data_IF_134082916630
#
_entry.id   IF_134082916630
#
_cell.length_a   1.000
_cell.length_b   1.000
_cell.length_c   1.000
_cell.angle_alpha   90.00
_cell.angle_beta   90.00
_cell.angle_gamma   90.00
#
_symmetry.space_group_name_H-M   'P 1'
#
loop_
_entity.id
_entity.type
_entity.pdbx_description
1 polymer ?
#
# COMPACT_ATOMS: atom_id res chain seq x y z
N UNK A 1 6.86 -31.54 -4.30
CA UNK A 1 6.22 -30.84 -4.15
C UNK A 1 7.12 -31.36 -2.67
N UNK A 2 7.98 -30.59 -1.61
CA UNK A 2 8.37 -30.39 -0.48
C UNK A 2 7.13 -30.53 0.32
N UNK A 3 6.18 -30.69 0.99
CA UNK A 3 5.34 -30.68 2.00
C UNK A 3 5.68 -29.30 3.19
N UNK A 4 6.34 -28.38 3.29
CA UNK A 4 6.80 -27.68 3.86
C UNK A 4 7.49 -26.25 3.41
N UNK A 5 6.99 -25.92 2.30
CA UNK A 5 6.61 -24.07 1.67
C UNK A 5 5.59 -24.26 2.07
N UNK A 6 5.27 -23.30 2.96
CA UNK A 6 3.71 -22.73 3.34
C UNK A 6 3.76 -21.62 2.05
N UNK A 7 3.02 -22.00 1.12
CA UNK A 7 2.59 -20.58 0.16
C UNK A 7 1.72 -19.34 0.82
N UNK A 8 1.45 -19.91 2.07
CA UNK A 8 0.43 -18.63 2.76
C UNK A 8 0.93 -18.16 3.59
N UNK A 9 1.50 -17.04 3.86
CA UNK A 9 2.49 -16.83 4.76
C UNK A 9 1.51 -16.22 5.73
N UNK A 10 1.86 -16.58 7.08
CA UNK A 10 1.22 -16.06 8.32
C UNK A 10 0.85 -14.01 8.67
N UNK A 11 1.97 -14.11 8.30
CA UNK A 11 2.02 -12.21 8.41
C UNK A 11 1.68 -11.69 6.94
N UNK A 12 0.06 -11.12 6.85
CA UNK A 12 -0.07 -10.54 5.49
C UNK A 12 -0.02 -9.12 5.30
N UNK A 13 0.18 -8.61 4.74
CA UNK A 13 0.32 -6.73 4.65
C UNK A 13 -0.71 -6.55 3.99
N UNK A 14 -1.47 -5.57 4.09
CA UNK A 14 -3.15 -5.30 3.68
C UNK A 14 -3.21 -4.09 2.99
N UNK A 15 -3.49 -3.87 2.00
CA UNK A 15 -3.64 -2.47 1.70
C UNK A 15 -4.58 -2.57 0.45
N UNK A 16 -5.28 -1.29 0.58
CA UNK A 16 -6.53 -0.85 -0.09
C UNK A 16 -6.55 0.40 -1.33
N UNK A 17 -7.18 0.10 -2.46
CA UNK A 17 -6.80 1.00 -3.63
C UNK A 17 -8.12 1.36 -4.33
N UNK A 18 -8.15 2.48 -4.82
CA UNK A 18 -9.18 2.28 -5.95
C UNK A 18 -8.81 2.19 -7.71
N UNK A 19 -9.50 2.21 -8.61
CA UNK A 19 -9.44 2.16 -9.94
C UNK A 19 -10.63 2.82 -10.61
N UNK A 20 -10.34 4.14 -11.89
CA UNK A 20 -11.30 4.43 -12.38
C UNK A 20 -12.57 3.63 -13.45
N UNK A 21 -13.69 3.81 -13.18
CA UNK A 21 -14.43 3.09 -14.47
C UNK A 21 -14.95 4.27 -15.81
N UNK A 22 -14.60 3.35 -16.69
CA UNK A 22 -15.00 4.22 -18.33
C UNK A 22 -16.27 3.69 -18.69
N UNK A 23 -17.21 3.58 -17.77
CA UNK A 23 -18.54 2.49 -18.27
C UNK A 23 -19.64 3.49 -17.64
N UNK A 24 -21.20 2.99 -17.77
CA UNK A 24 -22.11 3.78 -16.78
C UNK A 24 -23.34 2.65 -16.47
N UNK A 25 -22.87 1.28 -16.59
CA UNK A 25 -23.95 -0.22 -16.44
C UNK A 25 -23.53 -0.37 -14.92
N UNK A 26 -22.15 -0.38 -14.64
CA UNK A 26 -21.82 -1.27 -13.72
C UNK A 26 -22.21 -0.59 -12.26
N UNK A 27 -22.95 -1.39 -11.13
CA UNK A 27 -23.18 -1.12 -10.14
C UNK A 27 -21.83 -0.72 -8.82
N UNK A 28 -20.88 -1.38 -9.24
CA UNK A 28 -20.47 -0.98 -8.33
C UNK A 28 -18.96 0.08 -8.42
N UNK A 29 -19.44 0.65 -10.03
CA UNK A 29 -18.92 2.32 -10.10
C UNK A 29 -19.99 3.09 -9.51
N UNK A 30 -19.03 4.11 -8.24
CA UNK A 30 -19.69 4.88 -7.52
C UNK A 30 -18.90 5.88 -7.56
N UNK A 31 -19.32 7.44 -7.44
CA UNK A 31 -18.12 8.67 -7.33
C UNK A 31 -17.17 8.00 -5.37
N UNK A 32 -16.64 8.29 -5.86
CA UNK A 32 -15.02 7.80 -4.99
C UNK A 32 -14.26 8.70 -4.56
N UNK A 33 -13.25 8.94 -3.54
CA UNK A 33 -12.00 8.81 -3.94
C UNK A 33 -11.21 8.18 -4.89
N UNK A 34 -10.81 9.10 -5.95
CA UNK A 34 -9.24 8.48 -7.05
C UNK A 34 -8.00 8.66 -6.22
N UNK A 35 -7.89 7.19 -6.20
CA UNK A 35 -6.04 7.18 -6.01
C UNK A 35 -5.30 7.15 -7.36
N UNK A 36 -6.12 7.32 -8.65
CA UNK A 36 -5.51 7.67 -10.07
C UNK A 36 -6.03 9.11 -10.39
N UNK A 37 -5.96 10.10 -9.57
CA UNK A 37 -6.04 11.62 -9.89
C UNK A 37 -7.13 11.34 -10.76
N UNK A 38 -8.19 10.76 -11.11
CA UNK A 38 -9.43 10.67 -11.69
C UNK A 38 -10.52 10.80 -11.13
N UNK A 39 -10.74 12.54 -10.46
CA UNK A 39 -11.78 12.35 -9.39
C UNK A 39 -13.61 12.58 -10.11
N UNK A 40 -13.00 13.00 -11.80
CA UNK A 40 -14.89 12.66 -12.35
C UNK A 40 -14.87 11.72 -12.70
N UNK A 41 -13.76 10.50 -12.61
CA UNK A 41 -14.68 8.91 -13.46
C UNK A 41 -15.01 8.25 -12.25
N UNK A 42 -16.34 7.35 -12.09
CA UNK A 42 -16.41 6.38 -10.78
C UNK A 42 -15.20 5.42 -10.90
N UNK A 43 -15.56 5.59 -9.34
CA UNK A 43 -14.57 4.45 -8.69
C UNK A 43 -15.30 3.10 -8.71
N UNK A 44 -14.25 2.21 -8.38
CA UNK A 44 -14.02 0.59 -7.76
C UNK A 44 -12.85 0.38 -7.09
N UNK A 45 -13.54 0.32 -5.81
CA UNK A 45 -12.22 -0.23 -4.41
C UNK A 45 -12.08 -1.37 -4.57
N UNK A 46 -10.79 -1.74 -4.70
CA UNK A 46 -10.74 -3.21 -3.89
C UNK A 46 -9.30 -2.99 -3.23
N UNK A 47 -9.17 -4.21 -2.34
CA UNK A 47 -8.04 -4.56 -1.08
C UNK A 47 -7.85 -5.83 -1.46
N UNK A 48 -6.44 -5.95 -1.25
CA UNK A 48 -5.67 -6.92 -1.67
C UNK A 48 -4.87 -7.33 -0.15
N UNK A 49 -3.93 -8.64 0.03
CA UNK A 49 -3.19 -8.95 1.36
C UNK A 49 -1.97 -9.70 -0.31
N UNK A 50 -1.11 -9.44 0.92
CA UNK A 50 0.51 -10.30 -0.02
C UNK A 50 0.99 -10.56 1.15
N UNK A 51 1.97 -11.79 1.22
CA UNK A 51 2.86 -12.08 2.37
C UNK A 51 4.19 -11.11 2.32
N UNK A 52 5.30 -12.08 2.79
CA UNK A 52 6.48 -11.81 3.15
C UNK A 52 6.94 -12.36 1.92
N UNK A 53 7.05 -13.31 1.49
CA UNK A 53 7.02 -14.03 0.30
C UNK A 53 7.05 -13.36 -1.24
N UNK A 54 6.08 -12.57 -0.95
CA UNK A 54 5.25 -11.49 -2.18
C UNK A 54 4.26 -12.77 -2.98
N UNK A 55 3.87 -13.35 -2.19
CA UNK A 55 2.91 -13.90 -3.38
C UNK A 55 1.65 -13.34 -2.98
N UNK A 56 0.70 -12.79 -3.31
CA UNK A 56 -0.85 -12.00 -2.95
C UNK A 56 -1.26 -13.34 -3.02
N UNK A 57 -2.07 -12.99 -1.77
CA UNK A 57 -2.99 -14.18 -1.13
C UNK A 57 -4.10 -14.27 -1.20
N UNK A 58 -5.04 -12.94 -1.17
CA UNK A 58 -6.49 -12.45 -0.95
C UNK A 58 -7.02 -11.03 -2.00
N UNK A 59 -8.15 -11.36 -2.61
CA UNK A 59 -8.50 -9.97 -2.92
C UNK A 59 -10.43 -9.54 -2.49
N UNK A 60 -10.46 -8.16 -2.63
CA UNK A 60 -11.91 -7.98 -1.96
C UNK A 60 -12.19 -6.96 -2.88
N UNK A 61 -12.99 -6.65 -3.55
CA UNK A 61 -13.89 -5.96 -4.10
C UNK A 61 -15.09 -4.92 -4.01
N UNK A 62 -15.43 -4.35 -4.27
CA UNK A 62 -16.45 -3.02 -3.07
C UNK A 62 -16.64 -1.89 -3.74
N UNK A 63 -18.12 -0.98 -3.67
CA UNK A 63 -18.54 0.17 -4.80
C UNK A 63 -17.27 1.08 -4.24
N UNK A 64 -17.30 1.94 -5.35
CA UNK A 64 -16.20 3.32 -5.37
C UNK A 64 -16.43 3.96 -4.23
N UNK A 65 -17.41 3.86 -3.89
CA UNK A 65 -17.88 5.12 -2.47
C UNK A 65 -17.11 4.33 -1.07
N UNK A 66 -17.03 3.17 -1.20
CA UNK A 66 -16.52 2.39 0.38
C UNK A 66 -15.05 2.67 0.38
N UNK A 67 -15.43 2.85 2.10
CA UNK A 67 -14.10 3.92 2.75
C UNK A 67 -13.45 2.53 3.14
N UNK A 68 -11.83 2.82 3.50
CA UNK A 68 -11.13 1.60 4.36
C UNK A 68 -11.41 1.27 5.14
N UNK A 69 -11.68 2.31 6.29
CA UNK A 69 -12.10 1.63 7.70
C UNK A 69 -13.71 0.76 7.41
N UNK A 70 -14.54 0.47 6.59
CA UNK A 70 -15.63 -0.26 6.02
C UNK A 70 -15.26 -1.86 5.21
N UNK A 71 -14.32 -1.45 4.16
CA UNK A 71 -13.64 -2.51 3.59
C UNK A 71 -13.39 -3.32 4.27
N UNK A 72 -11.89 -2.71 5.19
CA UNK A 72 -11.13 -4.22 5.99
C UNK A 72 -12.24 -4.93 6.90
N UNK A 73 -13.13 -4.50 6.89
CA UNK A 73 -14.47 -5.89 7.30
C UNK A 73 -14.42 -6.97 6.67
N UNK A 74 -14.29 -6.50 5.27
CA UNK A 74 -14.91 -8.15 3.99
C UNK A 74 -13.43 -8.30 4.00
N UNK A 75 -12.44 -7.75 4.30
CA UNK A 75 -10.88 -8.50 4.27
C UNK A 75 -10.59 -8.93 5.55
N UNK A 76 -11.05 -8.60 6.52
CA UNK A 76 -11.04 -9.36 8.05
C UNK A 76 -11.76 -10.83 8.03
N UNK A 77 -12.59 -10.88 7.18
CA UNK A 77 -13.83 -12.15 7.50
C UNK A 77 -13.07 -12.97 6.40
N UNK A 78 -12.11 -12.44 5.42
CA UNK A 78 -11.88 -13.47 4.16
C UNK A 78 -10.26 -14.09 5.26
N UNK A 79 -9.39 -13.26 5.22
CA UNK A 79 -8.48 -13.43 6.27
C UNK A 79 -8.60 -14.70 7.11
N UNK A 80 -9.46 -14.39 7.89
CA UNK A 80 -9.89 -15.05 9.23
C UNK A 80 -10.49 -16.88 8.56
N UNK A 81 -10.86 -16.63 7.31
CA UNK A 81 -11.07 -18.41 6.31
C UNK A 81 -9.87 -19.07 6.12
N UNK A 82 -8.89 -17.92 5.98
CA UNK A 82 -7.37 -18.66 5.03
C UNK A 82 -6.50 -18.71 5.99
N UNK A 83 -6.24 -17.74 6.69
CA UNK A 83 -4.83 -17.96 7.64
C UNK A 83 -5.63 -18.77 8.95
N UNK A 84 -4.03 -19.47 9.57
CA UNK A 84 -4.16 -19.61 10.80
C UNK A 84 -4.18 -18.81 11.48
N UNK A 85 -4.95 -19.16 12.85
CA UNK A 85 -4.79 -18.38 14.08
C UNK A 85 -3.30 -17.96 14.55
N UNK A 86 -3.67 -16.86 15.19
CA UNK A 86 -2.37 -16.02 15.68
C UNK A 86 -1.53 -15.49 14.45
N UNK A 87 -2.14 -15.21 13.18
CA UNK A 87 -1.32 -14.69 11.92
C UNK A 87 -1.47 -13.01 12.36
N UNK A 88 -1.02 -12.72 11.22
CA UNK A 88 -0.64 -11.29 11.56
C UNK A 88 -0.90 -10.42 10.46
N UNK A 89 -2.04 -9.20 10.85
CA UNK A 89 -2.36 -8.43 9.80
C UNK A 89 -1.74 -7.05 9.68
N UNK A 90 -0.77 -6.66 8.91
CA UNK A 90 -0.31 -5.18 8.74
C UNK A 90 -0.76 -4.19 7.93
N UNK A 91 -1.72 -3.06 8.33
CA UNK A 91 -1.87 -2.48 7.67
C UNK A 91 -2.30 -0.91 7.79
N UNK A 92 -2.31 -0.17 6.92
CA UNK A 92 -2.18 1.41 7.23
C UNK A 92 -3.36 2.08 8.02
N UNK A 93 -2.64 3.47 8.73
CA UNK A 93 -3.98 4.26 9.82
C UNK A 93 -5.61 4.08 8.83
N UNK A 94 -5.70 4.18 7.82
CA UNK A 94 -7.20 3.43 6.91
C UNK A 94 -8.30 2.88 7.65
N UNK A 95 -7.43 1.94 7.86
CA UNK A 95 -8.43 0.54 8.65
C UNK A 95 -8.47 0.46 9.95
N UNK A 96 -7.40 1.51 10.80
CA UNK A 96 -7.33 1.75 12.07
C UNK A 96 -8.93 1.82 12.27
N UNK A 97 -9.30 1.41 13.46
CA UNK A 97 -10.57 1.33 13.92
C UNK A 97 -11.02 0.66 15.30
N UNK A 98 -11.05 1.10 15.85
CA UNK A 98 -11.67 0.12 17.63
C UNK A 98 -12.56 -1.10 16.96
N UNK A 99 -13.01 -0.97 16.03
CA UNK A 99 -14.19 -2.17 15.54
C UNK A 99 -13.69 -2.84 14.64
N UNK A 100 -12.32 -2.44 14.11
CA UNK A 100 -11.50 -3.57 12.67
C UNK A 100 -10.66 -4.01 14.09
N UNK A 101 -10.17 -3.59 14.77
CA UNK A 101 -9.26 -4.04 15.97
C UNK A 101 -10.03 -4.97 16.52
N UNK A 102 -11.24 -5.10 17.57
CA UNK A 102 -12.11 -6.15 18.17
C UNK A 102 -11.90 -7.13 16.77
N UNK A 103 -13.08 -6.86 15.57
CA UNK A 103 -13.21 -7.88 14.70
C UNK A 103 -11.88 -8.92 14.63
N UNK A 104 -10.77 -8.03 14.31
CA UNK A 104 -9.42 -8.91 14.23
C UNK A 104 -9.00 -10.03 15.56
N UNK A 105 -9.59 -9.43 16.41
CA UNK A 105 -9.04 -10.25 18.15
C UNK A 105 -10.21 -11.36 18.11
N UNK A 106 -11.76 -11.12 17.75
CA UNK A 106 -12.67 -11.81 17.87
C UNK A 106 -12.61 -12.90 16.95
N UNK A 107 -11.48 -12.72 16.19
CA UNK A 107 -11.05 -14.07 14.81
C UNK A 107 -9.57 -14.55 15.22
N UNK A 108 -9.04 -14.78 16.58
CA UNK A 108 -7.94 -14.92 17.04
C UNK A 108 -7.14 -14.81 15.65
N UNK A 109 -6.96 -13.31 15.22
CA UNK A 109 -5.78 -12.93 14.38
C UNK A 109 -5.08 -11.60 15.05
N UNK A 110 -3.79 -11.49 14.64
CA UNK A 110 -3.45 -10.10 15.54
C UNK A 110 -3.31 -9.00 14.60
N UNK A 111 -2.55 -7.82 14.58
CA UNK A 111 -2.61 -7.03 14.05
C UNK A 111 -1.57 -6.23 14.36
N UNK A 112 -0.60 -5.39 13.28
CA UNK A 112 -0.04 -4.10 13.63
C UNK A 112 -0.25 -2.78 12.82
N UNK A 113 -0.49 -2.13 13.04
CA UNK A 113 -0.67 -0.58 12.37
C UNK A 113 -0.54 0.83 12.91
N UNK A 114 -0.81 1.41 12.06
CA UNK A 114 -0.22 3.06 12.17
C UNK A 114 -1.89 4.00 13.31
N UNK A 115 -1.17 4.67 13.59
CA UNK A 115 -2.16 5.13 14.39
C UNK A 115 -2.24 6.59 14.05
N UNK A 116 -3.03 7.12 13.97
CA UNK A 116 -3.64 8.41 12.45
C UNK A 116 -3.45 9.64 13.75
N UNK A 117 -2.45 10.29 12.84
CA UNK A 117 -1.67 11.40 13.73
C UNK A 117 -2.71 12.62 14.15
N UNK A 118 -3.10 12.56 15.28
CA UNK A 118 -4.03 13.25 15.67
C UNK A 118 -3.39 14.59 16.87
N UNK A 119 -3.34 15.76 17.03
CA UNK A 119 -2.37 16.12 17.87
C UNK A 119 -2.63 16.39 19.71
N UNK A 120 -3.65 16.00 20.06
CA UNK A 120 -4.11 15.39 21.37
C UNK A 120 -3.39 13.92 21.76
N UNK A 121 -3.52 13.06 21.13
CA UNK A 121 -3.21 11.60 21.64
C UNK A 121 -1.65 11.55 21.26
N UNK A 122 -1.59 12.63 20.39
CA UNK A 122 0.29 12.00 20.25
C UNK A 122 1.24 13.02 20.76
N UNK A 123 0.67 14.63 21.68
CA UNK A 123 1.59 15.22 22.43
C UNK A 123 1.82 14.26 23.98
N UNK A 124 0.50 13.23 24.36
CA UNK A 124 0.46 12.59 25.35
C UNK A 124 1.65 11.75 25.54
N UNK A 125 1.25 10.63 24.15
CA UNK A 125 2.66 9.76 23.78
C UNK A 125 3.70 10.36 23.72
N UNK A 126 4.10 11.53 23.22
CA UNK A 126 5.14 12.08 23.14
C UNK A 126 5.66 12.66 24.47
N UNK A 127 5.18 13.14 25.80
CA UNK A 127 5.16 13.26 27.15
C UNK A 127 5.26 11.44 27.53
N UNK A 128 5.48 10.28 27.00
CA UNK A 128 5.45 9.08 27.58
C UNK A 128 6.71 8.98 27.11
N UNK A 129 7.26 9.32 26.05
CA UNK A 129 8.30 9.12 25.46
C UNK A 129 9.60 9.90 25.99
N UNK A 130 9.32 10.71 25.87
CA UNK A 130 9.80 11.65 27.06
C UNK A 130 10.65 11.08 28.07
N UNK A 131 10.02 10.45 28.65
CA UNK A 131 9.97 10.10 30.72
C UNK A 131 10.07 8.86 30.65
N UNK A 132 9.73 8.07 29.15
CA UNK A 132 9.61 6.28 29.34
C UNK A 132 11.55 6.16 28.89
N UNK A 133 11.78 4.84 29.15
CA UNK A 133 12.96 4.46 28.19
C UNK A 133 13.03 4.15 27.10
N UNK A 134 14.20 4.79 26.46
CA UNK A 134 14.24 4.52 25.08
C UNK A 134 15.36 3.66 24.10
N UNK A 135 14.96 3.19 23.68
CA UNK A 135 15.55 1.85 22.68
C UNK A 135 15.71 2.96 21.40
N UNK A 136 17.42 2.86 21.31
CA UNK A 136 18.18 3.21 19.83
C UNK A 136 18.31 2.48 19.12
N UNK A 137 18.33 2.21 17.67
CA UNK A 137 18.52 1.38 16.45
C UNK A 137 18.62 2.20 15.29
N UNK A 138 19.21 1.33 14.41
CA UNK A 138 19.03 1.95 12.91
C UNK A 138 18.41 0.82 11.99
N UNK A 139 17.84 1.31 10.89
CA UNK A 139 17.25 0.28 10.15
C UNK A 139 17.30 1.51 9.00
N UNK A 140 17.59 0.79 7.82
CA UNK A 140 17.96 1.27 6.20
C UNK A 140 18.78 2.50 6.50
N UNK A 141 19.82 2.74 6.91
CA UNK A 141 20.73 4.01 7.85
C UNK A 141 20.21 5.11 8.05
N UNK A 142 18.42 5.11 8.67
CA UNK A 142 18.31 6.14 8.92
C UNK A 142 17.87 5.78 11.24
N UNK A 143 18.10 6.27 11.97
CA UNK A 143 18.10 6.40 13.25
C UNK A 143 17.09 6.46 13.88
N UNK A 144 16.41 5.56 15.18
CA UNK A 144 15.34 5.77 15.41
C UNK A 144 15.58 5.27 16.98
N UNK A 145 14.54 6.50 18.02
CA UNK A 145 14.60 6.04 18.77
C UNK A 145 13.02 6.29 19.29
N UNK A 146 12.76 4.86 20.27
CA UNK A 146 11.43 4.14 20.29
C UNK A 146 10.85 3.92 22.04
N UNK A 147 10.15 4.41 22.17
CA UNK A 147 8.92 3.96 23.93
C UNK A 147 7.90 2.94 22.85
N UNK A 148 8.59 1.80 24.26
CA UNK A 148 7.01 0.74 24.07
C UNK A 148 6.46 1.20 24.92
N UNK A 149 4.77 0.95 25.07
CA UNK A 149 3.96 1.12 26.44
C UNK A 149 3.33 -0.05 26.00
N UNK A 150 3.17 -0.97 27.08
CA UNK A 150 2.02 -2.38 27.34
C UNK A 150 0.23 -1.36 27.82
N UNK A 151 -0.57 -1.68 27.04
CA UNK A 151 -1.82 -1.30 27.59
C UNK A 151 -2.41 -2.55 27.44
N UNK A 152 -2.66 -3.42 28.52
CA UNK A 152 -2.80 -4.43 28.35
C UNK A 152 -2.44 -5.59 27.42
N UNK A 153 -3.58 -6.05 26.59
CA UNK A 153 -2.96 -6.98 25.50
C UNK A 153 -2.87 -6.32 24.00
N UNK A 154 -2.36 -4.78 24.06
CA UNK A 154 -1.76 -3.89 23.25
C UNK A 154 -1.18 -3.45 23.29
N UNK A 155 0.18 -3.24 22.48
CA UNK A 155 1.24 -2.62 22.89
C UNK A 155 1.22 -1.35 21.84
N UNK A 156 1.93 -0.25 22.32
CA UNK A 156 1.51 1.22 21.75
C UNK A 156 2.96 1.05 21.46
N UNK A 157 3.93 1.68 20.45
CA UNK A 157 5.85 1.89 20.09
C UNK A 157 5.32 3.19 19.60
N UNK A 158 6.07 3.99 20.03
CA UNK A 158 5.89 5.87 19.74
C UNK A 158 7.47 5.86 19.45
N UNK A 159 7.90 5.83 17.92
CA UNK A 159 9.41 6.46 17.36
C UNK A 159 9.36 7.96 17.22
N UNK A 160 10.45 8.05 17.36
CA UNK A 160 11.34 9.23 16.75
C UNK A 160 12.56 8.96 15.77
N UNK A 161 11.99 10.16 14.51
CA UNK A 161 13.49 10.20 13.90
C UNK A 161 14.02 11.54 13.04
N UNK A 162 15.11 11.38 13.49
CA UNK A 162 15.74 12.91 13.14
C UNK A 162 15.43 13.44 11.74
N UNK A 163 15.66 12.17 11.24
CA UNK A 163 15.22 12.54 9.71
C UNK A 163 13.94 13.11 8.88
N UNK A 164 12.98 12.34 9.81
CA UNK A 164 12.04 12.47 9.09
C UNK A 164 11.03 13.74 10.26
N UNK A 165 11.58 14.55 11.19
CA UNK A 165 11.47 15.82 11.80
C UNK A 165 11.82 16.52 10.49
N UNK A 166 13.16 16.60 9.90
CA UNK A 166 13.90 17.64 9.13
C UNK A 166 12.46 17.52 8.20
N UNK A 167 12.34 16.42 7.47
CA UNK A 167 11.84 16.44 6.31
C UNK A 167 9.80 17.07 6.55
N UNK A 168 9.83 16.65 7.73
CA UNK A 168 8.05 17.52 8.09
C UNK A 168 8.32 19.07 7.96
N UNK A 169 9.27 19.63 8.79
CA UNK A 169 9.56 20.87 8.89
C UNK A 169 10.00 21.21 8.21
N UNK A 170 11.05 21.03 6.63
CA UNK A 170 10.77 21.66 5.68
C UNK A 170 9.84 21.72 4.69
N UNK A 171 9.01 20.22 4.44
CA UNK A 171 7.39 20.46 3.82
C UNK A 171 6.46 21.89 4.51
N UNK A 172 6.61 21.87 5.88
CA UNK A 172 5.82 22.94 6.78
C UNK A 172 6.42 24.38 6.33
N UNK A 173 7.56 24.35 6.36
CA UNK A 173 8.44 25.82 5.94
C UNK A 173 8.36 26.11 4.59
N UNK A 174 8.16 25.17 3.83
CA UNK A 174 7.90 25.46 2.25
C UNK A 174 6.36 25.41 2.06
N UNK A 175 4.71 25.14 2.74
CA UNK A 175 3.96 25.62 2.57
C UNK A 175 3.39 27.12 3.44
N UNK A 176 4.08 27.22 4.28
CA UNK A 176 4.29 28.87 5.07
C UNK A 176 4.76 29.33 4.18
N UNK A 177 5.95 29.42 3.47
CA UNK A 177 6.42 30.44 2.37
C UNK A 177 5.20 30.59 1.17
N UNK A 178 4.99 29.80 0.45
CA UNK A 178 3.82 29.35 -0.04
C UNK A 178 2.57 30.42 0.07
N UNK A 179 2.35 30.11 1.16
CA UNK A 179 0.92 31.18 1.95
C UNK A 179 1.60 32.75 2.23
N UNK A 180 2.53 33.24 2.77
CA UNK A 180 3.26 33.74 2.59
C UNK A 180 3.34 34.86 1.15
N UNK A 181 3.54 34.41 0.31
CA UNK A 181 3.91 34.84 -0.87
C UNK A 181 2.60 35.09 -1.60
N UNK A 182 1.38 34.37 -1.36
CA UNK A 182 -0.11 34.68 -1.72
C UNK A 182 -0.76 35.77 -1.05
N UNK A 183 -0.22 35.74 -0.24
CA UNK A 183 -1.09 36.83 0.41
C UNK A 183 -0.21 38.42 0.53
N UNK A 184 1.05 38.29 0.13
CA UNK A 184 1.78 39.35 -0.39
C UNK A 184 0.92 39.65 -1.15
N UNK A 185 1.32 38.85 -2.81
CA UNK A 185 0.36 39.31 -3.72
C UNK A 185 -1.30 39.52 -3.77
N UNK A 186 -1.86 39.00 -2.79
CA UNK A 186 -3.08 39.82 -2.30
C UNK A 186 -2.77 41.17 -2.15
N UNK A 187 -2.21 41.27 -1.04
CA UNK A 187 -2.07 42.59 -0.55
C UNK A 187 -1.73 43.84 -1.81
N UNK A 188 -1.05 43.57 -2.51
CA UNK A 188 -0.81 44.28 -3.94
C UNK A 188 -1.81 44.39 -4.56
N UNK A 189 -2.63 43.61 -4.65
CA UNK A 189 -3.76 43.87 -5.89
C UNK A 189 -5.11 44.50 -5.01
N UNK A 190 -5.28 44.33 -3.62
CA UNK A 190 -5.82 45.39 -2.93
C UNK A 190 -5.57 46.96 -3.19
N UNK A 191 -3.95 46.91 -2.91
CA UNK A 191 -3.32 48.62 -2.54
C UNK A 191 -3.64 49.02 -4.07
N UNK A 192 -4.18 48.09 -5.16
CA UNK A 192 -4.40 48.95 -6.54
C UNK A 192 -5.52 49.05 -6.49
N UNK A 193 -6.37 49.10 -5.53
CA UNK A 193 -8.19 49.34 -5.39
C UNK A 193 -8.75 48.00 -5.90
N UNK A 194 -8.69 47.69 -6.27
CA UNK A 194 -9.21 45.96 -6.44
C UNK A 194 -10.12 44.78 -5.54
N UNK A 195 -11.42 45.04 -5.45
CA UNK A 195 -12.22 44.77 -4.79
C UNK A 195 -12.01 43.10 -4.96
N UNK A 196 -11.51 42.64 -3.41
CA UNK A 196 -11.20 41.01 -4.04
C UNK A 196 -12.62 40.05 -3.53
N UNK A 197 -14.00 40.67 -3.01
CA UNK A 197 -14.99 40.39 -2.87
C UNK A 197 -14.37 39.55 -1.17
N UNK A 198 -15.68 38.65 -0.60
CA UNK A 198 -15.54 38.20 0.39
C UNK A 198 -14.44 37.17 0.19
N UNK A 199 -13.36 36.96 -0.09
CA UNK A 199 -12.14 35.91 0.05
C UNK A 199 -11.70 36.10 1.62
N UNK A 200 -12.03 35.50 2.63
CA UNK A 200 -11.34 35.30 3.86
C UNK A 200 -9.89 34.68 3.88
N UNK A 201 -9.42 35.57 3.92
CA UNK A 201 -8.08 35.41 4.03
C UNK A 201 -7.91 34.50 5.05
N UNK A 202 -6.75 32.88 5.51
CA UNK A 202 -6.80 32.01 6.17
C UNK A 202 -6.56 32.81 7.94
N UNK A 203 -6.90 33.10 9.22
CA UNK A 203 -7.06 33.55 10.36
C UNK A 203 -5.32 34.07 10.22
N UNK A 204 -4.47 33.16 9.71
CA UNK A 204 -2.45 33.41 9.97
C UNK A 204 -2.63 34.46 8.45
N UNK A 205 -3.56 34.76 8.08
CA UNK A 205 -3.01 35.93 7.24
C UNK A 205 -3.03 37.35 7.72
N UNK A 206 -4.23 37.50 8.68
CA UNK A 206 -4.51 38.91 9.23
C UNK A 206 -3.72 39.03 10.09
N UNK A 207 -3.16 38.18 10.77
CA UNK A 207 -1.69 38.11 11.93
C UNK A 207 -0.68 39.10 11.23
N UNK A 208 -0.53 38.28 10.07
CA UNK A 208 0.40 38.81 9.16
C UNK A 208 0.94 40.54 8.13
N UNK A 209 -0.93 40.77 8.41
CA UNK A 209 -0.92 42.15 8.08
C UNK A 209 -0.17 43.29 8.36
N UNK A 210 0.25 42.83 9.99
CA UNK A 210 0.85 44.11 10.52
C UNK A 210 2.68 44.10 9.86
N UNK A 211 2.97 42.84 10.01
CA UNK A 211 4.05 42.23 10.32
C UNK A 211 5.12 42.01 9.03
N UNK A 212 4.24 42.38 7.47
CA UNK A 212 4.75 42.11 6.27
C UNK A 212 5.80 42.88 6.19
N UNK A 213 6.29 43.66 6.44
CA UNK A 213 7.54 43.99 6.11
C UNK A 213 8.83 43.69 7.00
N UNK A 214 8.77 42.92 8.41
CA UNK A 214 9.71 42.51 9.01
C UNK A 214 9.98 41.19 8.13
N UNK A 215 11.63 40.48 8.28
CA UNK A 215 12.31 38.95 8.25
C UNK A 215 11.10 38.09 8.14
N UNK A 216 10.84 37.19 7.36
CA UNK A 216 10.40 36.20 7.32
C UNK A 216 10.57 35.17 7.98
N UNK A 217 11.98 35.24 8.76
CA UNK A 217 12.36 34.25 9.71
C UNK A 217 12.17 34.21 11.07
N UNK A 218 11.28 35.64 11.58
CA UNK A 218 10.58 36.31 12.73
C UNK A 218 9.35 35.83 13.03
N UNK A 219 8.80 35.15 12.00
CA UNK A 219 7.25 34.86 12.16
C UNK A 219 7.15 33.58 12.63
N UNK A 220 6.42 32.86 13.59
CA UNK A 220 6.05 31.13 13.92
C UNK A 220 5.46 30.96 12.97
N UNK A 221 5.82 29.80 12.57
CA UNK A 221 5.15 29.03 11.54
C UNK A 221 3.92 28.04 12.21
N UNK A 222 2.95 29.01 12.01
CA UNK A 222 1.54 28.27 12.83
C UNK A 222 1.32 26.90 12.01
N UNK A 223 2.01 26.23 11.19
CA UNK A 223 1.76 24.55 10.70
C UNK A 223 2.65 23.58 12.04
N UNK A 224 3.97 24.18 12.46
CA UNK A 224 4.77 23.63 13.20
C UNK A 224 4.09 23.33 14.31
N UNK A 225 3.95 21.59 14.92
CA UNK A 225 2.74 21.52 16.04
C UNK A 225 3.76 20.87 17.10
N UNK A 226 4.77 20.29 17.13
CA UNK A 226 5.57 19.80 17.68
C UNK A 226 5.86 18.30 17.79
N UNK A 227 4.78 17.25 17.09
CA UNK A 227 4.84 16.42 17.02
C UNK A 227 5.40 15.65 15.29
N UNK A 228 5.87 16.44 15.09
CA UNK A 228 7.38 16.20 13.94
C UNK A 228 8.12 15.20 13.94
N UNK A 229 8.41 14.11 13.28
CA UNK A 229 9.41 13.09 13.56
C UNK A 229 8.92 12.28 14.22
N UNK A 230 7.80 12.39 15.11
CA UNK A 230 7.15 10.96 15.65
C UNK A 230 6.03 10.48 14.73
N UNK A 231 5.52 9.51 15.08
CA UNK A 231 5.00 8.36 14.66
C UNK A 231 4.84 7.65 15.85
N UNK A 232 3.06 6.93 15.53
CA UNK A 232 3.13 5.58 16.78
C UNK A 232 2.16 4.26 15.62
N UNK A 233 3.03 3.42 16.35
CA UNK A 233 2.58 2.20 15.68
C UNK A 233 1.71 1.29 16.76
N UNK A 234 0.51 0.39 17.00
CA UNK A 234 -0.34 0.03 17.55
C UNK A 234 -0.02 -1.38 17.31
N UNK A 235 0.03 -2.40 17.77
CA UNK A 235 0.38 -3.96 17.96
C UNK A 235 -0.29 -4.58 18.52
N UNK A 236 -0.83 -5.99 18.68
CA UNK A 236 -0.92 -7.30 19.44
C UNK A 236 0.33 -7.91 19.50
N UNK A 237 1.18 -8.06 18.97
CA UNK A 237 2.56 -8.70 18.96
C UNK A 237 3.32 -8.19 19.88
N UNK A 238 3.84 -8.61 20.98
CA UNK A 238 4.82 -7.89 21.46
C UNK A 238 6.33 -8.36 21.43
N UNK A 239 7.32 -7.73 20.23
CA UNK A 239 8.32 -7.52 19.78
C UNK A 239 9.19 -6.55 20.30
N UNK A 240 10.58 -6.78 19.91
CA UNK A 240 11.60 -5.55 19.81
C UNK A 240 10.96 -4.54 19.05
N UNK A 241 11.05 -3.30 19.54
CA UNK A 241 10.33 -1.63 18.37
C UNK A 241 11.30 -2.02 17.04
N UNK A 242 12.28 -2.29 16.85
CA UNK A 242 13.69 -2.76 15.50
C UNK A 242 12.30 -3.27 14.87
N UNK A 243 11.82 -4.70 14.87
CA UNK A 243 11.37 -5.75 14.40
C UNK A 243 10.13 -5.18 14.22
N UNK A 244 9.00 -4.63 14.61
CA UNK A 244 7.83 -3.82 14.85
C UNK A 244 8.21 -3.13 13.71
N UNK A 245 9.37 -2.15 13.45
CA UNK A 245 9.47 -1.17 12.76
C UNK A 245 9.08 -1.80 11.26
N UNK A 246 10.48 -2.62 11.00
CA UNK A 246 10.99 -3.40 10.30
C UNK A 246 9.91 -4.49 9.42
N UNK A 247 9.09 -4.25 10.41
CA UNK A 247 7.37 -5.64 9.75
C UNK A 247 6.69 -4.83 9.31
N UNK A 248 6.89 -3.30 9.77
CA UNK A 248 5.66 -2.35 9.47
C UNK A 248 6.19 -1.53 8.00
N UNK A 249 7.48 -1.47 7.63
CA UNK A 249 8.06 -1.08 6.33
C UNK A 249 7.59 -1.76 5.00
N UNK A 250 7.71 -3.32 5.48
CA UNK A 250 7.03 -4.49 5.08
C UNK A 250 6.31 -4.02 3.83
N UNK A 251 4.99 -3.25 4.37
CA UNK A 251 3.71 -2.43 4.33
C UNK A 251 4.42 -2.17 2.77
N UNK A 252 5.50 -1.92 2.38
CA UNK A 252 5.36 -1.46 1.00
C UNK A 252 5.42 -2.75 -0.02
N UNK A 253 5.37 -3.64 0.32
CA UNK A 253 4.77 -4.66 -0.59
C UNK A 253 3.59 -4.68 -1.41
N UNK A 254 2.57 -4.51 0.03
CA UNK A 254 1.25 -4.23 -0.78
C UNK A 254 0.87 -3.05 -1.33
N UNK A 255 1.68 -2.14 -1.46
CA UNK A 255 1.77 -0.96 -1.88
C UNK A 255 2.37 -1.40 -3.86
N UNK A 256 3.37 -1.88 -3.31
CA UNK A 256 4.25 -2.28 -5.17
C UNK A 256 3.30 -3.58 -5.34
N UNK A 257 2.94 -4.35 -5.14
CA UNK A 257 1.69 -4.89 -5.46
C UNK A 257 0.55 -4.61 -6.20
N UNK A 258 -0.72 -3.41 -5.50
CA UNK A 258 -1.02 -2.29 -6.19
C UNK A 258 -0.58 -1.89 -7.17
N UNK A 259 0.45 -1.43 -7.36
CA UNK A 259 1.02 -0.63 -8.44
C UNK A 259 1.55 -1.31 -9.85
N UNK A 260 1.98 -2.83 -9.50
CA UNK A 260 1.97 -3.77 -10.65
C UNK A 260 0.50 -3.80 -11.19
N UNK A 261 -0.32 -4.26 -10.25
CA UNK A 261 -1.32 -4.55 -10.66
C UNK A 261 -2.41 -3.51 -12.00
N UNK A 262 -2.05 -1.83 -11.16
CA UNK A 262 -2.28 -1.28 -12.31
C UNK A 262 -1.90 -0.95 -13.27
N UNK A 263 -0.55 -0.88 -13.31
CA UNK A 263 0.24 -0.64 -14.17
C UNK A 263 0.67 -1.22 -15.23
N UNK A 264 1.19 -3.03 -14.54
CA UNK A 264 1.94 -4.25 -15.28
C UNK A 264 0.79 -4.72 -16.18
N UNK A 265 -0.06 -5.06 -14.96
CA UNK A 265 -1.17 -5.56 -15.99
C UNK A 265 -2.43 -4.75 -16.07
N UNK A 266 -2.43 -3.63 -16.44
CA UNK A 266 -3.30 -2.85 -16.98
C UNK A 266 -4.54 -2.83 -16.90
N UNK A 267 -4.57 -2.72 -15.46
CA UNK A 267 -6.12 -2.71 -14.49
C UNK A 267 -6.83 -1.81 -14.90
N UNK A 268 -6.57 -0.32 -15.07
CA UNK A 268 -6.61 0.88 -15.28
C UNK A 268 -6.67 1.36 -16.82
N UNK A 269 -7.70 1.95 -17.41
CA UNK A 269 -9.11 1.80 -16.74
C UNK A 269 -9.78 0.33 -17.25
N UNK A 270 -10.77 0.74 -16.20
CA UNK A 270 -12.02 -0.82 -16.65
C UNK A 270 -12.86 -0.13 -17.61
N UNK A 271 -12.91 -1.12 -18.29
CA UNK A 271 -13.86 -0.74 -19.41
C UNK A 271 -15.17 -1.86 -19.70
N UNK A 272 -15.35 -2.28 -19.11
CA UNK A 272 -16.44 -4.00 -18.61
C UNK A 272 -17.75 -3.09 -18.03
N UNK A 273 -18.25 -3.83 -18.74
CA UNK A 273 -19.87 -3.47 -18.66
C UNK A 273 -20.93 -3.68 -17.36
N UNK A 274 -20.86 -4.99 -17.18
CA UNK A 274 -21.86 -5.55 -16.14
C UNK A 274 -20.41 -6.01 -14.93
N UNK A 275 -21.10 -5.82 -13.50
CA UNK A 275 -20.73 -5.83 -12.27
C UNK A 275 -19.63 -7.74 -12.45
N UNK A 276 -20.36 -8.57 -12.49
CA UNK A 276 -19.69 -10.21 -13.16
C UNK A 276 -17.85 -9.80 -13.82
N UNK A 277 -18.49 -8.88 -15.31
CA UNK A 277 -17.40 -8.87 -16.28
C UNK A 277 -15.89 -8.16 -15.49
N UNK A 278 -16.33 -6.51 -14.78
CA UNK A 278 -15.68 -6.44 -13.99
C UNK A 278 -15.36 -7.25 -12.75
N UNK A 279 -15.67 -7.69 -12.28
CA UNK A 279 -15.10 -8.43 -11.06
C UNK A 279 -14.53 -9.43 -11.50
N UNK A 280 -14.65 -10.40 -12.82
CA UNK A 280 -14.00 -11.22 -13.66
C UNK A 280 -12.46 -10.67 -13.98
N UNK A 281 -12.85 -9.47 -14.60
CA UNK A 281 -11.79 -8.59 -15.04
C UNK A 281 -10.36 -8.98 -13.77
N UNK A 282 -10.75 -8.23 -12.84
CA UNK A 282 -10.09 -7.74 -11.50
C UNK A 282 -9.47 -9.15 -11.29
N UNK A 283 -10.27 -10.47 -11.04
CA UNK A 283 -10.04 -11.00 -10.72
C UNK A 283 -9.01 -11.93 -11.38
N UNK A 284 -9.15 -12.04 -13.08
CA UNK A 284 -8.31 -12.61 -14.05
C UNK A 284 -6.54 -11.42 -13.47
N UNK A 285 -6.87 -10.40 -13.85
CA UNK A 285 -5.57 -9.45 -13.20
C UNK A 285 -4.79 -9.82 -12.09
N UNK A 286 -5.71 -10.45 -10.82
CA UNK A 286 -5.01 -10.52 -9.41
C UNK A 286 -4.85 -12.50 -9.79
N UNK A 287 -5.34 -13.21 -10.62
CA UNK A 287 -4.66 -14.30 -10.61
C UNK A 287 -3.47 -14.34 -11.28
N UNK A 288 -3.05 -13.25 -12.61
CA UNK A 288 -2.39 -13.63 -13.44
C UNK A 288 -0.79 -13.03 -12.57
N UNK A 289 -1.55 -11.77 -11.70
CA UNK A 289 0.16 -11.53 -10.55
C UNK A 289 0.32 -12.59 -9.96
N UNK A 290 -0.72 -13.59 -9.46
CA UNK A 290 -0.38 -14.66 -8.48
C UNK A 290 0.46 -15.84 -9.12
N UNK A 291 0.34 -16.24 -10.44
CA UNK A 291 1.04 -16.79 -10.84
C UNK A 291 2.21 -16.19 -11.57
N UNK A 292 2.97 -14.82 -11.66
CA UNK A 292 3.81 -14.52 -11.74
C UNK A 292 4.66 -14.30 -10.50
N UNK A 293 4.28 -14.26 -9.21
CA UNK A 293 4.80 -13.99 -7.92
C UNK A 293 4.96 -15.91 -7.42
N UNK A 294 4.20 -16.73 -7.84
CA UNK A 294 4.50 -18.46 -7.94
C UNK A 294 5.98 -18.50 -8.62
N UNK A 295 6.07 -18.52 -9.91
CA UNK A 295 6.98 -18.25 -10.64
C UNK A 295 8.00 -18.18 -9.97
N UNK A 296 8.23 -16.97 -9.63
CA UNK A 296 8.93 -15.68 -9.49
C UNK A 296 9.55 -16.77 -7.83
N UNK A 297 8.68 -17.09 -6.85
CA UNK A 297 9.07 -17.59 -5.50
C UNK A 297 9.23 -19.52 -6.01
N UNK A 298 9.33 -19.57 -7.05
CA UNK A 298 9.51 -21.33 -7.56
C UNK A 298 10.95 -21.13 -8.16
N UNK A 299 10.65 -20.25 -9.22
CA UNK A 299 12.25 -20.39 -9.82
C UNK A 299 13.57 -19.15 -9.30
N UNK A 300 12.93 -18.67 -8.57
CA UNK A 300 14.08 -17.45 -8.02
C UNK A 300 14.84 -16.85 -9.54
N UNK A 301 13.91 -16.93 -9.91
CA UNK A 301 14.79 -16.04 -10.92
C UNK A 301 14.65 -14.67 -11.43
N UNK A 302 15.80 -14.26 -11.76
CA UNK A 302 15.59 -12.30 -11.44
C UNK A 302 14.32 -11.90 -12.86
N UNK A 303 14.67 -12.70 -13.88
CA UNK A 303 14.09 -12.03 -14.85
C UNK A 303 12.44 -12.01 -14.45
N UNK A 304 11.86 -12.39 -13.77
CA UNK A 304 10.31 -12.87 -13.85
C UNK A 304 9.75 -11.64 -12.50
N UNK A 305 10.92 -10.76 -11.95
CA UNK A 305 10.83 -10.00 -11.05
C UNK A 305 9.40 -8.66 -11.66
N UNK A 306 9.64 -8.87 -12.33
CA UNK A 306 8.56 -7.35 -13.10
C UNK A 306 7.74 -8.12 -14.19
N UNK A 307 6.22 -7.79 -13.98
CA UNK A 307 5.29 -7.60 -14.61
C UNK A 307 5.70 -7.53 -16.37
N UNK A 308 5.92 -5.89 -16.40
CA UNK A 308 6.02 -5.67 -17.65
C UNK A 308 7.27 -6.18 -18.22
N UNK A 309 8.40 -6.60 -17.76
CA UNK A 309 9.51 -7.23 -18.59
C UNK A 309 9.10 -8.38 -18.58
N UNK A 310 8.49 -9.55 -17.75
CA UNK A 310 8.19 -10.87 -18.13
C UNK A 310 7.03 -10.75 -19.19
N UNK A 311 6.24 -9.84 -19.71
CA UNK A 311 4.89 -9.78 -20.37
C UNK A 311 5.44 -9.45 -22.08
N UNK A 312 7.08 -8.68 -21.99
CA UNK A 312 7.76 -7.84 -22.81
C UNK A 312 8.44 -9.76 -23.68
N UNK A 313 8.71 -10.45 -22.79
CA UNK A 313 9.79 -11.72 -22.90
C UNK A 313 8.70 -12.59 -23.56
N UNK A 314 7.91 -12.40 -23.06
CA UNK A 314 6.62 -13.64 -23.03
C UNK A 314 5.50 -13.31 -24.26
N UNK A 315 5.82 -12.06 -25.27
CA UNK A 315 4.70 -11.70 -26.28
C UNK A 315 5.19 -12.14 -27.40
N UNK A 316 6.47 -13.08 -27.49
CA UNK A 316 6.67 -13.60 -28.72
C UNK A 316 6.90 -15.47 -28.66
N UNK A 317 6.73 -15.65 -27.27
CA UNK A 317 6.60 -17.14 -27.05
C UNK A 317 6.18 -17.97 -27.43
N UNK A 318 6.42 -19.10 -28.31
CA UNK A 318 5.32 -20.02 -29.12
C UNK A 318 5.44 -21.55 -28.70
N UNK A 319 4.41 -21.97 -28.12
CA UNK A 319 4.39 -23.55 -27.84
C UNK A 319 4.24 -24.07 -28.85
N UNK A 320 4.86 -24.86 -29.56
CA UNK A 320 4.18 -25.83 -30.49
C UNK A 320 3.78 -27.38 -30.15
N UNK A 321 2.99 -27.52 -30.08
CA UNK A 321 2.63 -29.53 -30.19
C UNK A 321 2.23 -29.95 -31.08
N UNK A 322 3.42 -30.57 -31.68
CA UNK A 322 3.69 -31.88 -32.93
C UNK A 322 3.12 -33.13 -31.72
N UNK A 323 2.10 -33.74 -32.65
CA UNK A 323 1.32 -35.16 -32.79
C UNK A 323 2.09 -35.69 -33.51
N UNK A 324 2.94 -36.62 -33.89
CA UNK A 324 3.64 -37.62 -34.95
C UNK A 324 2.10 -38.75 -35.00
N UNK A 325 2.22 -39.31 -36.30
CA UNK A 325 1.01 -40.62 -36.05
C UNK A 325 1.49 -41.68 -35.21
N UNK A 326 2.54 -41.73 -34.99
CA UNK A 326 2.94 -42.72 -33.91
C UNK A 326 4.05 -41.82 -33.02
N UNK A 327 3.97 -42.41 -31.55
CA UNK A 327 4.39 -41.71 -30.75
C UNK A 327 4.02 -41.06 -30.03
N UNK A 328 4.71 -40.48 -29.09
CA UNK A 328 4.21 -38.86 -27.73
C UNK A 328 4.15 -37.94 -28.52
N UNK A 329 3.25 -36.88 -28.29
CA UNK A 329 3.52 -35.51 -28.34
C UNK A 329 4.91 -35.01 -28.00
N UNK A 330 5.63 -34.14 -28.89
CA UNK A 330 6.30 -33.51 -28.97
C UNK A 330 6.46 -31.71 -28.61
N UNK A 331 6.53 -31.52 -27.61
CA UNK A 331 6.27 -30.01 -27.75
C UNK A 331 7.53 -29.28 -27.72
N UNK A 332 7.48 -28.06 -28.33
CA UNK A 332 8.87 -27.27 -29.03
C UNK A 332 8.10 -25.88 -28.29
N UNK A 333 9.41 -25.05 -27.51
CA UNK A 333 9.25 -23.82 -27.01
C UNK A 333 10.33 -22.84 -28.26
N UNK A 334 9.53 -22.33 -28.87
CA UNK A 334 10.15 -21.17 -29.99
C UNK A 334 10.23 -19.74 -29.99
N UNK A 335 10.69 -19.18 -30.00
CA UNK A 335 10.55 -17.63 -30.31
C UNK A 335 11.24 -16.96 -29.08
N UNK A 336 11.49 -17.91 -27.95
CA UNK A 336 12.21 -17.09 -26.82
C UNK A 336 13.39 -16.34 -26.56
N UNK A 337 13.69 -15.33 -26.45
CA UNK A 337 14.74 -15.04 -25.38
C UNK A 337 15.88 -15.20 -25.29
N UNK A 338 17.26 -15.29 -25.35
CA UNK A 338 18.06 -15.88 -24.63
C UNK A 338 18.19 -16.02 -23.12
N UNK A 339 17.61 -14.75 -22.74
CA UNK A 339 17.53 -14.40 -21.15
C UNK A 339 16.90 -15.38 -20.51
N UNK A 340 15.60 -15.74 -21.09
CA UNK A 340 14.78 -16.80 -20.86
C UNK A 340 15.03 -18.34 -20.67
N UNK A 341 16.29 -18.25 -21.57
CA UNK A 341 17.11 -19.97 -21.58
C UNK A 341 17.20 -20.51 -20.27
N UNK A 342 17.42 -19.52 -18.89
CA UNK A 342 17.73 -20.15 -17.67
C UNK A 342 16.35 -20.61 -17.11
N UNK A 343 15.76 -19.97 -17.14
CA UNK A 343 14.67 -20.07 -16.78
C UNK A 343 13.47 -20.90 -17.30
N UNK A 344 13.46 -21.47 -18.51
CA UNK A 344 12.62 -23.06 -19.15
C UNK A 344 14.12 -23.76 -18.45
N UNK A 345 15.10 -23.90 -18.88
CA UNK A 345 15.95 -24.91 -17.94
C UNK A 345 15.37 -25.40 -16.91
N UNK A 346 15.75 -24.35 -15.97
CA UNK A 346 15.31 -24.45 -14.28
C UNK A 346 13.58 -25.33 -14.21
N UNK A 347 12.83 -24.53 -15.08
CA UNK A 347 11.37 -25.37 -15.15
C UNK A 347 10.96 -26.67 -15.90
N UNK A 348 11.74 -26.88 -16.67
CA UNK A 348 11.74 -28.07 -17.04
C UNK A 348 12.36 -29.35 -16.20
N UNK A 349 13.43 -28.89 -16.14
CA UNK A 349 14.07 -29.69 -15.11
C UNK A 349 13.09 -30.53 -13.59
N UNK A 350 12.33 -29.22 -13.35
CA UNK A 350 11.73 -29.06 -12.31
C UNK A 350 10.18 -29.80 -11.92
N UNK A 351 9.88 -29.23 -13.14
CA UNK A 351 8.25 -29.88 -13.82
C UNK A 351 8.19 -30.42 -14.82
N UNK A 352 9.17 -30.75 -15.57
CA UNK A 352 8.95 -31.30 -16.89
C UNK A 352 8.64 -32.55 -17.00
N UNK A 353 8.12 -33.16 -15.95
CA UNK A 353 7.63 -35.06 -16.09
C UNK A 353 6.00 -34.73 -16.18
N UNK A 354 5.58 -33.05 -15.60
CA UNK A 354 3.65 -33.05 -15.77
C UNK A 354 2.98 -33.79 -17.21
N UNK A 355 2.58 -34.81 -16.79
CA UNK A 355 1.97 -35.11 -18.05
C UNK A 355 1.19 -34.00 -18.37
N UNK A 356 0.24 -33.82 -19.40
CA UNK A 356 -0.83 -32.93 -19.34
C UNK A 356 -2.07 -33.46 -19.14
N UNK A 357 -2.86 -32.99 -18.77
CA UNK A 357 -4.36 -33.12 -18.19
C UNK A 357 -5.16 -34.06 -18.62
N UNK A 358 -5.60 -35.25 -18.74
CA UNK A 358 -6.04 -36.23 -19.78
C UNK A 358 -7.28 -35.03 -20.35
N UNK A 359 -7.58 -34.87 -21.78
CA UNK A 359 -8.27 -34.28 -22.00
C UNK A 359 -8.46 -32.60 -23.11
N UNK A 360 -6.94 -32.62 -23.50
CA UNK A 360 -6.23 -31.62 -24.29
C UNK A 360 -5.83 -32.03 -25.11
#
# INVERSE_FOLDING_TARGET
MDADQKLVDPTQFVDFSSTYFEGTKCQLGKPGYSRDNQPRKLQITFGISVGLNNIPTMLTIQKGNVQDKTHMKSMIRLCSKILPNDSLLVFDNGGNTKANKKAIRDKNLHYLTRKAKKKGPYRKAIQIFRNGPQVKFTTNDEEYQSVKVSNGNEYQYIFFSKNRESEQLAKKLKQFKKELEKGSKLLKKVKKGKDLGQHVAPEGYIIIRGELQESIDGIPNPYITGIEGFFILESRVDEHPEKILETYKNRDKAEKLIRDLKEGAEMRPIRHWSDHAVIGFILIVFLTKVLVSLTEFLCKNPVVKNLKILKKYLINLTLTIVYPEFGFGIRIISNYLPELQPFFRDFIKKYGNLEPPNGW
#
